data_IF_478292215836
#
_entry.id   IF_478292215836
#
_cell.length_a   1.000
_cell.length_b   1.000
_cell.length_c   1.000
_cell.angle_alpha   90.00
_cell.angle_beta   90.00
_cell.angle_gamma   90.00
#
_symmetry.space_group_name_H-M   'P 1'
#
loop_
_entity.id
_entity.type
_entity.pdbx_description
1 polymer ?
#
# COMPACT_ATOMS: atom_id res chain seq x y z
N UNK A 1 8.50 2.01 -12.95
CA UNK A 1 9.75 2.55 -11.85
C UNK A 1 9.34 2.85 -10.45
N UNK A 2 9.89 2.01 -9.61
CA UNK A 2 9.15 2.30 -7.68
C UNK A 2 10.56 2.40 -7.29
N UNK A 3 10.39 3.90 -6.51
CA UNK A 3 11.75 4.40 -5.10
C UNK A 3 11.88 3.62 -3.72
N UNK A 4 12.30 3.53 -3.57
CA UNK A 4 12.07 3.16 -1.53
C UNK A 4 12.95 4.14 -1.52
N UNK A 5 12.33 4.63 -0.07
CA UNK A 5 13.13 5.78 0.73
C UNK A 5 13.07 5.32 2.22
N UNK A 6 14.29 5.05 2.61
CA UNK A 6 14.43 4.99 4.43
C UNK A 6 15.58 5.44 4.31
N UNK A 7 16.09 5.93 5.62
CA UNK A 7 17.21 6.56 6.84
C UNK A 7 18.14 5.87 6.90
N UNK A 8 18.04 4.23 7.11
CA UNK A 8 19.00 2.92 7.80
C UNK A 8 19.31 2.45 6.23
N UNK A 9 20.79 2.68 6.07
CA UNK A 9 21.58 2.31 4.35
C UNK A 9 21.26 0.80 4.64
N UNK A 10 21.17 -0.15 5.91
CA UNK A 10 21.03 -1.36 5.86
C UNK A 10 19.77 -1.97 5.33
N UNK A 11 18.72 -1.19 5.73
CA UNK A 11 17.25 -1.68 5.07
C UNK A 11 17.31 -0.83 3.29
N UNK A 12 17.87 -0.19 3.02
CA UNK A 12 18.41 0.32 1.58
C UNK A 12 18.60 -1.39 0.49
N UNK A 13 19.87 -1.45 1.15
CA UNK A 13 20.98 -2.63 0.67
C UNK A 13 19.95 -4.14 0.63
N UNK A 14 18.86 -4.52 1.76
CA UNK A 14 18.04 -5.53 1.76
C UNK A 14 16.62 -5.28 0.63
N UNK A 15 16.61 -3.65 0.18
CA UNK A 15 15.48 -3.42 -0.41
C UNK A 15 16.22 -4.08 -1.92
N UNK A 16 17.73 -3.38 -2.31
CA UNK A 16 17.99 -3.80 -3.47
C UNK A 16 18.23 -5.32 -3.45
N UNK A 17 18.61 -6.22 -2.76
CA UNK A 17 18.29 -7.26 -2.80
C UNK A 17 16.90 -8.01 -3.29
N UNK A 18 16.01 -6.83 -2.90
CA UNK A 18 14.23 -7.59 -3.26
C UNK A 18 14.17 -6.63 -5.18
N UNK A 19 15.65 -6.19 -6.11
CA UNK A 19 15.05 -5.72 -6.89
C UNK A 19 14.72 -4.35 -6.67
N UNK A 20 14.70 -3.83 -5.90
CA UNK A 20 14.24 -2.22 -5.60
C UNK A 20 15.24 -1.30 -6.61
N UNK A 21 15.80 -1.07 -7.54
CA UNK A 21 16.85 -0.39 -8.15
C UNK A 21 16.70 0.84 -7.81
N UNK A 22 15.90 1.88 -7.66
CA UNK A 22 16.06 3.07 -7.27
C UNK A 22 15.44 3.31 -5.39
N UNK A 23 16.89 3.02 -5.06
CA UNK A 23 16.75 3.71 -3.82
C UNK A 23 17.46 4.61 -2.83
N UNK A 24 16.92 5.61 -2.11
CA UNK A 24 17.47 7.14 -1.53
C UNK A 24 17.19 7.22 0.01
N UNK A 25 18.82 6.89 0.16
CA UNK A 25 18.71 7.55 1.72
C UNK A 25 18.49 8.98 1.83
N UNK A 26 16.96 9.33 2.77
CA UNK A 26 16.57 10.33 3.37
C UNK A 26 17.56 11.51 4.21
N UNK A 27 18.35 10.50 4.83
CA UNK A 27 19.53 11.29 5.58
C UNK A 27 20.60 12.20 4.79
N UNK A 28 20.73 11.40 3.48
CA UNK A 28 21.83 11.97 2.52
C UNK A 28 21.48 12.85 1.62
N UNK A 29 20.09 13.24 1.09
CA UNK A 29 19.81 13.83 0.07
C UNK A 29 18.32 13.85 0.18
N UNK A 30 17.87 14.86 -0.06
CA UNK A 30 16.57 15.31 -0.57
C UNK A 30 16.09 14.45 -1.64
N UNK A 31 14.96 14.02 -0.61
CA UNK A 31 13.60 12.72 -0.95
C UNK A 31 12.79 13.62 -2.64
N UNK A 32 12.58 14.99 -2.14
CA UNK A 32 11.29 15.11 -2.95
C UNK A 32 12.08 15.60 -4.14
N UNK A 33 12.98 16.25 -4.10
CA UNK A 33 13.90 16.91 -5.19
C UNK A 33 14.48 15.82 -5.85
N UNK A 34 15.11 14.96 -5.45
CA UNK A 34 15.62 13.49 -6.03
C UNK A 34 14.57 12.56 -6.89
N UNK A 35 13.11 12.42 -6.22
CA UNK A 35 11.98 12.01 -6.93
C UNK A 35 11.82 13.07 -8.12
N UNK A 36 11.68 14.16 -8.10
CA UNK A 36 10.98 15.33 -8.75
C UNK A 36 11.95 15.28 -10.41
N UNK A 37 13.41 15.23 -9.84
CA UNK A 37 14.54 15.34 -10.82
C UNK A 37 14.43 13.85 -12.00
N UNK A 38 14.59 12.76 -11.04
CA UNK A 38 14.04 11.51 -11.93
C UNK A 38 12.80 11.12 -12.78
N UNK A 39 11.83 11.94 -12.37
CA UNK A 39 10.63 11.66 -12.68
C UNK A 39 10.46 13.28 -14.27
N UNK A 40 11.06 14.04 -14.14
CA UNK A 40 11.10 15.35 -15.14
C UNK A 40 10.12 16.34 -14.34
N UNK A 41 9.94 16.27 -13.04
CA UNK A 41 8.99 17.17 -12.60
C UNK A 41 7.45 16.14 -12.17
N UNK A 42 7.09 15.71 -12.63
CA UNK A 42 6.13 14.73 -13.04
C UNK A 42 5.72 14.40 -11.62
N UNK A 43 5.95 13.74 -10.79
CA UNK A 43 6.03 13.28 -9.85
C UNK A 43 5.33 11.75 -9.74
N UNK A 44 5.31 10.74 -8.69
CA UNK A 44 5.18 9.79 -8.72
C UNK A 44 3.04 9.51 -8.66
N UNK A 45 3.18 8.12 -9.79
CA UNK A 45 1.33 7.72 -10.11
C UNK A 45 1.07 7.74 -8.23
N UNK A 46 1.80 6.97 -7.50
CA UNK A 46 1.28 6.07 -6.57
C UNK A 46 2.54 6.38 -5.15
N UNK A 47 2.08 7.10 -4.09
CA UNK A 47 3.08 7.31 -3.37
C UNK A 47 1.99 6.57 -1.65
N UNK A 48 3.54 5.52 -1.67
CA UNK A 48 3.24 4.85 0.07
C UNK A 48 3.79 5.35 1.07
N UNK A 49 3.08 5.81 2.10
CA UNK A 49 3.70 6.09 3.44
C UNK A 49 3.57 5.15 4.56
N UNK A 50 4.91 4.58 4.49
CA UNK A 50 4.90 3.15 5.78
C UNK A 50 5.63 3.33 6.64
N UNK A 51 6.75 4.83 7.44
CA UNK A 51 7.49 5.40 7.91
C UNK A 51 7.04 5.85 9.38
N UNK A 52 5.47 6.73 9.32
CA UNK A 52 4.14 6.94 10.27
C UNK A 52 5.01 8.53 10.56
N UNK A 53 5.78 8.90 10.09
CA UNK A 53 6.10 10.21 10.19
C UNK A 53 5.98 11.27 9.69
N UNK A 54 5.58 13.02 10.53
CA UNK A 54 5.13 14.09 9.70
C UNK A 54 6.11 14.41 8.84
N UNK A 55 7.50 14.16 8.44
CA UNK A 55 7.88 14.38 7.16
C UNK A 55 7.71 13.11 5.96
N UNK A 56 7.63 12.45 6.48
CA UNK A 56 7.47 11.20 5.07
C UNK A 56 5.54 11.52 4.74
N UNK A 57 4.67 11.49 5.59
CA UNK A 57 3.46 12.08 5.09
C UNK A 57 3.49 13.55 4.29
N UNK A 58 4.29 14.34 5.00
CA UNK A 58 4.12 15.92 3.99
C UNK A 58 5.01 15.56 2.46
N UNK A 59 6.37 14.80 2.70
CA UNK A 59 6.81 14.36 1.15
C UNK A 59 5.82 13.41 0.42
N UNK A 60 5.34 12.66 0.91
CA UNK A 60 4.09 11.35 0.19
C UNK A 60 3.14 12.80 -0.23
N UNK A 61 2.45 13.82 -0.21
CA UNK A 61 1.62 14.22 -0.79
C UNK A 61 2.77 15.30 -1.88
N UNK A 62 3.37 15.50 -1.49
CA UNK A 62 4.55 16.70 -2.28
C UNK A 62 5.00 15.75 -3.85
N UNK A 63 5.40 14.38 -3.95
CA UNK A 63 5.86 13.83 -4.65
C UNK A 63 4.84 13.11 -5.56
N UNK A 64 3.72 13.37 -5.14
CA UNK A 64 2.10 12.22 -5.82
C UNK A 64 2.18 13.70 -7.52
N UNK A 65 1.85 13.03 -8.32
CA UNK A 65 1.61 14.06 -9.56
C UNK A 65 -0.09 14.40 -9.22
N UNK A 66 -0.15 15.12 -10.77
CA UNK A 66 -1.90 15.05 -11.01
C UNK A 66 -2.65 14.40 -10.71
N UNK A 67 -3.74 13.95 -9.96
CA UNK A 67 -4.57 12.59 -10.32
C UNK A 67 -3.77 11.17 -9.83
N UNK A 68 -2.65 11.32 -9.11
CA UNK A 68 -1.92 10.88 -8.27
C UNK A 68 -2.87 10.38 -6.60
N UNK A 69 -2.15 9.35 -6.36
CA UNK A 69 -2.84 8.31 -5.15
C UNK A 69 -1.65 8.67 -3.90
N UNK A 70 -2.05 8.89 -2.73
CA UNK A 70 -1.56 8.59 -1.55
C UNK A 70 -1.71 7.78 -0.56
N UNK A 71 -1.42 6.76 -0.03
CA UNK A 71 -1.89 6.09 0.53
C UNK A 71 -0.68 6.18 1.99
N UNK A 72 -1.66 5.80 3.35
CA UNK A 72 -0.96 5.83 4.50
C UNK A 72 -1.35 4.97 5.20
N UNK A 73 -0.24 4.10 5.25
CA UNK A 73 0.47 2.90 6.00
C UNK A 73 0.81 3.03 7.43
N UNK A 74 1.92 3.96 7.63
CA UNK A 74 2.71 4.46 8.63
C UNK A 74 1.50 4.97 9.97
N UNK A 75 1.83 4.13 10.91
CA UNK A 75 1.49 4.09 12.56
C UNK A 75 2.16 5.94 12.83
N UNK A 76 1.34 7.13 12.57
CA UNK A 76 1.52 8.80 12.51
C UNK A 76 2.19 9.05 14.06
N UNK A 77 3.63 9.39 14.20
CA UNK A 77 4.09 9.66 15.23
C UNK A 77 4.29 11.48 15.42
N UNK A 78 3.43 12.10 16.32
CA UNK A 78 3.48 13.27 16.11
C UNK A 78 2.64 14.22 15.28
N UNK A 79 2.54 15.53 15.57
CA UNK A 79 1.55 16.40 14.72
C UNK A 79 1.73 16.68 13.40
N UNK A 80 1.03 16.55 12.20
CA UNK A 80 1.04 16.70 10.88
C UNK A 80 0.69 18.30 10.70
N UNK A 81 1.61 19.35 10.88
CA UNK A 81 0.73 20.87 10.00
C UNK A 81 0.99 20.76 8.51
N UNK A 82 -0.12 21.01 7.75
CA UNK A 82 -0.11 21.37 6.78
C UNK A 82 -0.37 22.35 5.94
N UNK A 83 0.90 22.97 5.43
CA UNK A 83 0.99 24.20 5.07
C UNK A 83 -0.47 24.47 4.04
N UNK A 84 -0.15 26.11 3.67
CA UNK A 84 -1.49 26.41 2.26
C UNK A 84 -0.94 25.76 0.79
N UNK A 85 0.21 25.75 0.95
CA UNK A 85 1.05 24.99 -0.51
C UNK A 85 0.79 23.75 -0.40
N UNK A 86 0.43 23.24 0.53
CA UNK A 86 0.51 21.60 0.39
C UNK A 86 -0.60 21.09 0.11
N UNK A 87 -1.98 22.00 1.26
CA UNK A 87 -3.53 21.91 0.79
C UNK A 87 -3.67 22.42 -0.27
N UNK A 88 -3.23 23.43 -0.92
CA UNK A 88 -3.08 24.18 -2.19
C UNK A 88 -3.23 22.95 -3.56
N UNK A 89 -1.82 21.77 -3.02
CA UNK A 89 -1.46 20.98 -4.12
C UNK A 89 -2.43 20.15 -4.01
N UNK A 90 -3.08 19.54 -2.89
CA UNK A 90 -3.95 17.83 -3.35
C UNK A 90 -5.08 19.21 -3.42
N UNK A 91 -5.55 19.55 -3.61
CA UNK A 91 -6.67 20.31 -4.44
C UNK A 91 -6.10 20.48 -6.15
N UNK A 92 -5.39 21.28 -6.06
CA UNK A 92 -4.58 21.49 -7.66
C UNK A 92 -4.25 19.90 -8.27
N UNK A 93 -3.37 19.07 -7.65
CA UNK A 93 -3.36 18.02 -8.18
C UNK A 93 -4.48 16.73 -8.23
N UNK A 94 -5.62 17.18 -7.54
CA UNK A 94 -6.44 16.55 -7.64
C UNK A 94 -6.50 15.10 -6.71
N UNK A 95 -5.96 14.66 -5.91
CA UNK A 95 -4.93 13.68 -5.18
C UNK A 95 -6.17 13.01 -4.57
N UNK A 96 -6.10 11.65 -4.76
CA UNK A 96 -6.91 10.87 -3.50
C UNK A 96 -6.03 10.38 -3.01
N UNK A 97 -6.32 10.67 -1.79
CA UNK A 97 -6.01 9.91 -0.18
C UNK A 97 -6.87 8.78 0.50
N UNK A 98 -5.74 8.06 0.79
CA UNK A 98 -6.70 6.58 1.73
C UNK A 98 -5.39 6.28 2.71
N UNK A 99 -6.34 6.17 3.88
CA UNK A 99 -5.97 5.46 5.38
C UNK A 99 -5.53 4.29 4.52
N UNK A 100 -5.19 3.11 5.53
CA UNK A 100 -5.08 1.85 5.38
C UNK A 100 -4.96 1.27 6.70
N UNK A 101 -5.67 0.52 7.53
CA UNK A 101 -5.20 -0.24 8.79
C UNK A 101 -5.69 -1.64 8.71
N UNK A 102 -4.21 -2.21 9.20
CA UNK A 102 -3.68 -3.77 8.77
C UNK A 102 -4.65 -4.66 7.69
N UNK A 103 -4.65 -5.99 7.94
CA UNK A 103 -5.34 -6.94 7.24
C UNK A 103 -6.38 -7.15 7.21
N UNK A 104 -7.06 -7.39 6.70
CA UNK A 104 -8.44 -8.31 6.73
C UNK A 104 -8.47 -9.99 6.57
N UNK A 105 -8.56 -10.32 7.68
CA UNK A 105 -8.90 -11.99 7.80
C UNK A 105 -10.46 -12.44 7.40
N UNK A 106 -10.39 -13.24 6.84
CA UNK A 106 -12.10 -13.75 6.36
C UNK A 106 -11.50 -15.43 7.02
N UNK A 107 -12.40 -16.16 7.36
CA UNK A 107 -12.15 -17.52 8.07
C UNK A 107 -12.51 -18.06 6.70
N UNK A 108 -11.46 -19.36 6.59
CA UNK A 108 -11.89 -19.77 5.00
C UNK A 108 -12.43 -20.50 4.54
N UNK A 109 -13.67 -20.55 5.78
CA UNK A 109 -15.35 -21.04 5.25
C UNK A 109 -15.68 -20.08 4.64
N UNK A 110 -15.38 -19.05 4.77
CA UNK A 110 -16.42 -18.04 4.04
C UNK A 110 -15.53 -17.52 2.44
N UNK A 111 -14.17 -18.00 2.79
CA UNK A 111 -13.53 -17.46 1.80
C UNK A 111 -13.68 -18.23 0.43
N UNK A 112 -13.65 -19.57 0.80
CA UNK A 112 -14.29 -20.67 -0.79
C UNK A 112 -15.24 -19.95 -1.37
N UNK A 113 -16.35 -19.55 -0.57
CA UNK A 113 -17.28 -18.88 -1.52
C UNK A 113 -16.89 -17.64 -2.51
N UNK A 114 -16.11 -16.62 -1.76
CA UNK A 114 -15.36 -15.82 -2.40
C UNK A 114 -14.40 -16.40 -3.61
N UNK A 115 -13.90 -17.00 -3.59
CA UNK A 115 -12.96 -17.74 -4.62
C UNK A 115 -13.63 -18.51 -5.96
N UNK A 116 -14.77 -19.10 -5.28
CA UNK A 116 -15.89 -20.10 -6.65
C UNK A 116 -16.46 -18.48 -7.39
N UNK A 117 -16.42 -17.40 -6.32
CA UNK A 117 -17.17 -16.55 -7.45
C UNK A 117 -16.25 -15.65 -8.34
N UNK A 118 -14.78 -15.35 -7.89
CA UNK A 118 -13.79 -15.49 -8.41
C UNK A 118 -13.48 -16.16 -9.50
N UNK A 119 -13.89 -17.34 -9.56
CA UNK A 119 -13.67 -17.84 -10.84
C UNK A 119 -14.64 -18.19 -12.08
N UNK A 120 -15.89 -17.49 -11.41
CA UNK A 120 -17.10 -17.68 -12.43
C UNK A 120 -17.10 -16.32 -13.38
N UNK A 121 -15.74 -15.31 -12.43
CA UNK A 121 -15.93 -14.07 -13.24
C UNK A 121 -15.71 -14.58 -14.74
N UNK A 122 -16.63 -14.83 -15.46
CA UNK A 122 -16.40 -14.74 -17.19
C UNK A 122 -16.73 -12.85 -17.39
N UNK A 123 -16.04 -12.35 -18.23
CA UNK A 123 -16.30 -11.41 -18.85
C UNK A 123 -17.70 -11.41 -19.62
N UNK A 124 -18.83 -11.20 -18.89
CA UNK A 124 -20.14 -11.17 -19.73
C UNK A 124 -21.36 -10.90 -18.97
N UNK A 125 -22.26 -9.67 -18.98
CA UNK A 125 -23.37 -9.47 -19.44
C UNK A 125 -23.83 -8.21 -18.89
N UNK A 126 -24.04 -7.18 -19.50
CA UNK A 126 -24.52 -5.64 -19.19
C UNK A 126 -25.92 -5.45 -18.80
N UNK A 127 -26.96 -6.51 -19.24
CA UNK A 127 -28.21 -6.86 -19.32
C UNK A 127 -29.21 -7.51 -17.62
N UNK A 128 -28.16 -7.79 -16.90
CA UNK A 128 -29.32 -8.07 -15.57
C UNK A 128 -29.01 -7.40 -14.57
N UNK A 129 -30.28 -7.01 -13.92
CA UNK A 129 -30.46 -6.44 -12.98
C UNK A 129 -30.37 -7.40 -11.52
N UNK A 130 -29.62 -6.68 -10.93
CA UNK A 130 -29.12 -7.19 -9.49
C UNK A 130 -30.09 -6.85 -8.62
N UNK A 131 -30.69 -8.24 -7.42
CA UNK A 131 -31.47 -8.03 -6.89
C UNK A 131 -30.89 -8.21 -5.37
N UNK A 132 -31.12 -7.03 -4.57
CA UNK A 132 -30.27 -6.60 -3.32
C UNK A 132 -31.13 -7.83 -2.34
N UNK A 133 -30.45 -8.97 -1.86
CA UNK A 133 -31.10 -9.59 -0.93
C UNK A 133 -30.11 -8.80 0.40
N UNK A 134 -31.35 -7.86 1.32
CA UNK A 134 -31.08 -7.03 2.91
C UNK A 134 -30.40 -8.19 3.81
N UNK A 135 -29.09 -8.11 4.51
CA UNK A 135 -29.20 -8.60 6.24
C UNK A 135 -29.14 -7.33 6.89
N UNK A 136 -29.92 -6.77 7.48
CA UNK A 136 -29.70 -5.50 8.30
C UNK A 136 -28.76 -5.63 9.75
N UNK A 137 -27.71 -4.51 10.32
CA UNK A 137 -27.57 -4.61 11.06
C UNK A 137 -27.18 -3.09 11.46
N UNK A 138 -28.23 -1.55 11.33
CA UNK A 138 -27.51 -1.07 12.10
C UNK A 138 -26.83 0.16 12.06
N UNK A 139 -26.80 1.03 12.14
CA UNK A 139 -26.65 2.62 12.53
C UNK A 139 -25.03 2.77 12.38
N UNK A 140 -24.18 3.53 11.39
CA UNK A 140 -23.90 4.52 11.62
C UNK A 140 -23.74 5.43 9.80
N UNK A 141 -24.76 6.02 9.74
CA UNK A 141 -25.04 7.27 8.71
C UNK A 141 -24.17 8.05 8.42
N UNK A 142 -23.00 8.49 7.52
CA UNK A 142 -22.63 9.68 7.10
C UNK A 142 -23.25 10.01 5.85
N UNK A 143 -24.31 10.78 6.55
CA UNK A 143 -25.06 11.22 5.12
C UNK A 143 -24.22 12.57 5.05
N UNK A 144 -23.92 12.77 3.78
CA UNK A 144 -23.69 14.07 3.26
C UNK A 144 -24.30 14.27 1.89
N UNK A 145 -25.21 15.14 2.55
CA UNK A 145 -26.41 15.91 1.40
C UNK A 145 -26.07 16.49 0.02
N UNK A 146 -25.74 16.65 -0.91
CA UNK A 146 -26.43 17.09 -2.30
C UNK A 146 -24.82 17.47 -3.06
N UNK A 147 -25.65 17.70 -4.39
CA UNK A 147 -27.06 17.77 -4.73
C UNK A 147 -26.31 16.60 -6.71
N UNK A 148 -27.06 16.13 -6.48
CA UNK A 148 -27.62 15.36 -7.68
C UNK A 148 -27.18 16.11 -9.48
N UNK A 149 -26.79 15.15 -10.69
CA UNK A 149 -26.90 15.67 -11.82
C UNK A 149 -25.33 15.62 -12.24
N UNK A 150 -24.72 15.05 -13.24
CA UNK A 150 -25.74 14.30 -14.54
C UNK A 150 -24.28 13.37 -15.08
N UNK A 151 -25.01 12.50 -15.44
CA UNK A 151 -23.82 11.32 -16.39
C UNK A 151 -23.42 12.36 -17.67
N UNK A 152 -21.75 12.44 -17.70
CA UNK A 152 -21.46 12.64 -19.23
C UNK A 152 -20.07 12.31 -19.05
N UNK A 153 -19.69 11.40 -20.09
CA UNK A 153 -18.58 10.83 -20.25
C UNK A 153 -17.29 11.26 -19.92
N UNK A 154 -16.16 9.99 -19.58
CA UNK A 154 -15.03 10.15 -19.60
C UNK A 154 -14.28 9.58 -20.62
N UNK A 155 -13.22 9.36 -21.60
CA UNK A 155 -12.79 8.59 -22.51
C UNK A 155 -12.31 7.71 -22.18
N UNK A 156 -12.38 6.62 -22.84
CA UNK A 156 -11.84 5.14 -22.97
C UNK A 156 -10.52 5.55 -23.58
N UNK A 157 -9.55 5.39 -22.54
CA UNK A 157 -8.00 5.10 -23.31
C UNK A 157 -7.16 4.05 -22.71
N UNK A 158 -7.57 2.29 -23.28
CA UNK A 158 -6.97 1.52 -23.20
C UNK A 158 -5.33 1.74 -23.76
N UNK A 159 -4.90 1.67 -22.76
CA UNK A 159 -3.13 1.44 -22.86
C UNK A 159 -2.95 -0.15 -21.62
N UNK A 160 -2.66 -1.16 -22.59
CA UNK A 160 -2.57 -2.49 -21.91
C UNK A 160 -1.00 -2.58 -21.40
N UNK A 161 -0.94 -2.29 -20.33
CA UNK A 161 0.49 -3.03 -19.76
C UNK A 161 0.53 -3.96 -19.70
N UNK A 162 1.52 -4.63 -20.58
CA UNK A 162 2.08 -5.96 -20.73
C UNK A 162 2.06 -6.66 -19.56
N UNK A 163 1.74 -7.90 -18.75
CA UNK A 163 1.93 -9.08 -18.04
C UNK A 163 3.56 -8.84 -17.34
N UNK A 164 4.28 -7.95 -18.06
CA UNK A 164 6.08 -8.87 -18.17
C UNK A 164 6.55 -8.43 -16.85
N UNK A 165 6.43 -7.58 -16.34
CA UNK A 165 7.55 -7.00 -14.93
C UNK A 165 6.61 -6.73 -13.56
N UNK A 166 6.25 -8.04 -13.11
CA UNK A 166 5.72 -8.02 -11.73
C UNK A 166 6.60 -8.78 -10.43
N UNK A 167 7.69 -8.76 -10.79
CA UNK A 167 9.35 -9.10 -10.03
C UNK A 167 9.19 -8.96 -9.11
N UNK A 168 8.71 -7.80 -8.54
CA UNK A 168 9.54 -7.34 -7.40
C UNK A 168 8.34 -5.87 -6.38
N UNK A 169 7.11 -6.65 -6.31
CA UNK A 169 6.18 -6.07 -5.56
C UNK A 169 5.95 -6.59 -4.40
N UNK A 170 5.84 -5.63 -3.00
CA UNK A 170 5.60 -6.40 -2.14
C UNK A 170 3.99 -6.77 -1.90
N UNK A 171 3.66 -7.66 -1.09
CA UNK A 171 2.21 -7.72 -1.08
C UNK A 171 1.38 -6.51 -0.88
N UNK A 172 1.82 -5.19 0.00
CA UNK A 172 0.92 -4.31 0.35
C UNK A 172 1.04 -3.24 -1.27
N UNK A 173 1.97 -3.31 -2.27
CA UNK A 173 1.86 -2.70 -3.16
C UNK A 173 1.05 -3.39 -4.62
N UNK A 174 0.88 -4.87 -4.49
CA UNK A 174 -0.18 -5.71 -4.94
C UNK A 174 -1.85 -4.90 -4.62
N UNK A 175 -2.04 -4.52 -3.17
CA UNK A 175 -2.92 -4.19 -2.43
C UNK A 175 -3.16 -2.50 -3.23
N UNK A 176 -1.59 -1.52 -3.39
CA UNK A 176 -2.17 -0.42 -3.95
C UNK A 176 -2.73 -0.36 -5.52
N UNK A 177 -2.34 -0.94 -6.27
CA UNK A 177 -2.47 -1.09 -7.86
C UNK A 177 -4.34 -1.71 -7.24
N UNK A 178 -4.84 -2.70 -6.75
CA UNK A 178 -6.00 -2.92 -7.01
C UNK A 178 -6.73 -1.84 -5.88
N UNK A 179 -6.67 -0.99 -5.31
CA UNK A 179 -7.05 0.54 -4.47
C UNK A 179 -7.21 1.51 -5.44
N UNK A 180 -6.23 1.55 -6.57
CA UNK A 180 -6.33 2.68 -7.64
C UNK A 180 -7.12 2.28 -8.98
N UNK A 181 -7.23 1.08 -8.77
CA UNK A 181 -8.73 1.04 -10.15
C UNK A 181 -9.81 0.94 -9.46
N UNK A 182 -10.35 0.80 -7.89
CA UNK A 182 -11.86 0.55 -7.69
C UNK A 182 -12.27 1.34 -7.16
N UNK A 183 -11.94 2.98 -7.06
CA UNK A 183 -13.16 4.32 -6.79
C UNK A 183 -13.92 3.69 -5.49
N UNK A 184 -13.30 2.74 -4.95
CA UNK A 184 -14.62 2.13 -3.56
C UNK A 184 -13.53 1.17 -2.65
N UNK A 185 -13.44 1.91 -0.97
CA UNK A 185 -12.75 1.28 -0.20
C UNK A 185 -13.30 0.09 0.15
N UNK A 186 -13.50 -1.08 -0.90
CA UNK A 186 -14.24 -2.45 -0.62
C UNK A 186 -13.10 -3.29 -0.37
N UNK A 187 -12.41 -3.67 0.20
CA UNK A 187 -11.80 -5.00 0.51
C UNK A 187 -12.18 -6.04 0.22
N UNK A 188 -12.38 -6.54 -1.06
CA UNK A 188 -12.69 -7.87 -1.24
C UNK A 188 -11.74 -8.78 -1.46
N UNK A 189 -11.88 -9.81 -0.64
CA UNK A 189 -11.36 -10.99 -0.87
C UNK A 189 -10.19 -10.69 0.52
N UNK A 190 -9.83 -12.67 1.13
CA UNK A 190 -8.99 -13.21 2.01
C UNK A 190 -7.40 -12.66 1.83
N UNK A 191 -6.96 -11.25 2.38
CA UNK A 191 -5.29 -11.18 1.86
C UNK A 191 -4.59 -11.81 2.71
N UNK A 192 -4.44 -12.88 3.50
CA UNK A 192 -3.96 -13.84 3.89
C UNK A 192 -3.54 -14.95 3.42
N UNK A 193 -4.61 -15.18 2.32
CA UNK A 193 -4.95 -16.61 1.38
C UNK A 193 -3.96 -15.90 -0.07
N UNK A 194 -4.43 -14.79 -0.55
CA UNK A 194 -3.23 -14.02 -1.53
C UNK A 194 -2.22 -14.17 -1.36
N UNK A 195 -1.50 -13.66 0.04
CA UNK A 195 -0.02 -13.42 0.76
C UNK A 195 0.59 -15.03 0.32
N UNK A 196 -0.52 -15.64 1.35
CA UNK A 196 0.57 -17.49 1.25
C UNK A 196 0.17 -17.89 -0.32
N UNK A 197 -0.22 -17.02 -1.51
CA UNK A 197 -0.14 -17.96 -2.89
C UNK A 197 0.90 -17.09 -3.32
N UNK A 198 1.24 -15.81 -3.02
CA UNK A 198 2.05 -15.43 -3.53
C UNK A 198 3.62 -15.64 -3.22
N UNK A 199 3.64 -16.20 -1.90
CA UNK A 199 4.57 -16.77 -0.86
C UNK A 199 4.75 -18.23 -1.52
N UNK A 200 3.74 -18.82 -1.92
CA UNK A 200 4.01 -20.43 -2.66
C UNK A 200 4.96 -20.05 -3.88
N UNK A 201 4.07 -19.61 -4.65
CA UNK A 201 4.95 -19.21 -5.97
C UNK A 201 6.24 -18.45 -6.02
N UNK A 202 6.46 -18.51 -4.98
CA UNK A 202 7.99 -17.43 -5.10
C UNK A 202 8.03 -16.26 -5.50
N UNK A 203 6.91 -15.97 -5.51
CA UNK A 203 6.96 -14.24 -6.01
C UNK A 203 7.23 -12.85 -4.84
N UNK A 204 6.58 -13.42 -3.73
CA UNK A 204 7.14 -12.94 -2.46
C UNK A 204 7.61 -13.71 -1.37
N UNK A 205 9.18 -13.29 -1.42
CA UNK A 205 10.37 -13.65 -0.41
C UNK A 205 10.39 -13.49 0.78
N UNK A 206 9.64 -13.97 1.66
CA UNK A 206 9.46 -13.11 3.40
C UNK A 206 10.49 -13.80 4.27
N UNK A 207 11.62 -14.80 3.60
CA UNK A 207 12.35 -15.04 4.44
C UNK A 207 13.69 -14.44 4.92
N UNK A 208 14.33 -13.39 3.82
CA UNK A 208 15.33 -12.59 3.86
C UNK A 208 15.09 -11.29 4.96
N UNK A 209 13.79 -10.94 5.55
CA UNK A 209 13.37 -10.12 5.83
C UNK A 209 13.35 -10.50 7.24
N UNK A 210 13.80 -12.33 7.82
CA UNK A 210 13.75 -12.43 9.14
C UNK A 210 15.05 -12.16 9.34
N UNK A 211 15.32 -11.23 10.08
CA UNK A 211 17.25 -11.59 10.38
C UNK A 211 17.74 -12.13 11.93
N UNK A 212 16.62 -12.17 12.83
CA UNK A 212 16.82 -13.32 14.02
C UNK A 212 15.62 -14.42 14.19
N UNK A 213 16.28 -15.05 14.61
CA UNK A 213 15.32 -16.49 15.29
C UNK A 213 15.75 -16.79 16.67
N UNK A 214 15.23 -17.10 17.47
CA UNK A 214 15.14 -17.03 18.98
C UNK A 214 14.30 -17.83 19.55
N UNK A 215 15.01 -19.23 20.82
CA UNK A 215 13.68 -19.89 21.24
C UNK A 215 13.17 -19.17 22.43
N UNK A 216 12.09 -19.32 22.99
CA UNK A 216 11.03 -18.27 23.78
C UNK A 216 12.45 -18.39 24.72
N UNK A 217 12.86 -19.25 25.45
CA UNK A 217 13.80 -19.04 26.48
C UNK A 217 14.63 -17.64 26.47
N UNK A 218 15.25 -17.20 25.09
CA UNK A 218 15.78 -16.18 25.13
C UNK A 218 15.01 -14.83 24.63
N UNK A 219 13.58 -14.79 25.21
CA UNK A 219 13.14 -13.77 24.88
C UNK A 219 13.60 -12.73 25.48
N UNK A 220 13.85 -12.80 26.46
CA UNK A 220 14.55 -11.08 27.16
C UNK A 220 15.77 -10.69 26.73
N UNK A 221 16.79 -11.78 26.36
CA UNK A 221 17.36 -11.58 25.21
C UNK A 221 17.46 -11.10 23.87
N UNK A 222 16.43 -10.89 23.41
CA UNK A 222 15.93 -10.70 22.39
C UNK A 222 15.38 -9.41 22.38
N UNK A 223 14.20 -9.36 23.12
CA UNK A 223 13.86 -7.58 23.59
C UNK A 223 15.46 -6.50 23.82
N UNK A 224 15.97 -6.69 24.63
CA UNK A 224 16.98 -6.09 24.91
C UNK A 224 18.26 -6.19 23.62
N UNK A 225 18.59 -6.40 22.76
CA UNK A 225 19.00 -6.41 21.95
C UNK A 225 18.49 -5.39 20.86
N UNK A 226 17.13 -5.65 20.76
CA UNK A 226 16.19 -4.41 19.83
C UNK A 226 16.01 -3.46 20.82
N UNK A 227 15.82 -3.16 22.14
CA UNK A 227 15.61 -2.22 22.81
C UNK A 227 16.89 -0.99 22.85
N UNK A 228 17.92 -1.96 23.13
CA UNK A 228 19.34 -1.13 23.00
C UNK A 228 19.80 -0.88 21.72
N UNK A 229 19.56 -1.53 21.17
CA UNK A 229 20.10 -1.07 19.24
C UNK A 229 21.25 -1.61 18.81
N UNK A 230 21.93 -2.75 19.68
CA UNK A 230 22.99 -3.78 19.94
C UNK A 230 23.48 -3.91 18.66
N UNK A 231 22.04 -4.36 17.72
CA UNK A 231 22.54 -5.23 16.13
C UNK A 231 21.54 -4.60 15.19
N UNK A 232 22.00 -4.91 14.10
CA UNK A 232 19.91 -4.49 13.50
C UNK A 232 19.82 -5.78 12.92
N UNK A 233 18.32 -5.24 13.08
CA UNK A 233 17.41 -6.60 12.99
C UNK A 233 16.48 -5.59 12.03
N UNK A 234 15.73 -6.73 11.58
CA UNK A 234 14.78 -5.97 10.39
C UNK A 234 12.87 -6.66 11.08
N UNK A 235 13.01 -8.21 11.00
CA UNK A 235 12.04 -8.54 11.30
C UNK A 235 12.97 -9.66 12.22
N UNK A 236 12.43 -10.06 13.34
CA UNK A 236 12.91 -10.86 15.12
C UNK A 236 11.21 -12.09 15.10
N UNK A 237 11.75 -13.26 14.96
CA UNK A 237 11.37 -14.42 14.94
C UNK A 237 11.47 -14.77 16.36
N UNK A 238 9.99 -15.46 17.16
CA UNK A 238 10.19 -16.53 18.00
C UNK A 238 9.86 -17.90 17.37
N UNK A 239 11.02 -18.89 17.21
CA UNK A 239 10.70 -20.44 17.30
C UNK A 239 10.75 -21.33 18.39
N UNK A 240 9.80 -21.96 18.21
CA UNK A 240 9.63 -23.21 19.58
C UNK A 240 9.85 -24.30 19.11
#
# INVERSE_FOLDING_TARGET
QIFLIDIVEKKLRVAQEYGFTEVINASKRDTVKSILEKTKQRGVDVSIEAAGTPITFKQSIQIARKGGKVIFLGNMRGEVILSDELISSILRKELTMYGTWNSRFIPLEDSEREVESHKTFSLGDKDKPRKTSGLGDKDETCEIIGPLRGEDDFPSSSSSLSLGDLSAVPACALHADRLAQAGRIEMRGNEWVTTLYFVKIGKLKVKPLITHRFGLKQAKEAFQMMYKGKEFFNKVIFVT
#
